data_IF_834870231597
#
_entry.id   IF_834870231597
#
_cell.length_a   1.000
_cell.length_b   1.000
_cell.length_c   1.000
_cell.angle_alpha   90.00
_cell.angle_beta   90.00
_cell.angle_gamma   90.00
#
_symmetry.space_group_name_H-M   'P 1'
#
loop_
_entity.id
_entity.type
_entity.pdbx_description
1 polymer ?
#
# COMPACT_ATOMS: atom_id res chain seq x y z
N UNK A 1 -8.50 0.72 17.46
CA UNK A 1 -8.57 0.13 18.79
C UNK A 1 -9.93 -0.45 19.62
N UNK A 2 -10.40 -0.85 20.45
CA UNK A 2 -11.30 -1.26 21.32
C UNK A 2 -11.68 0.02 22.43
N UNK A 3 -10.67 0.53 23.09
CA UNK A 3 -11.00 1.42 23.94
C UNK A 3 -11.32 2.89 24.00
N UNK A 4 -11.79 2.94 25.01
CA UNK A 4 -12.47 4.23 24.91
C UNK A 4 -11.65 5.77 25.46
N UNK A 5 -11.20 6.67 25.30
CA UNK A 5 -10.16 7.87 26.41
C UNK A 5 -11.54 8.76 26.76
N UNK A 6 -11.11 8.78 28.29
CA UNK A 6 -12.22 9.71 28.39
C UNK A 6 -11.24 10.91 28.72
N UNK A 7 -11.63 12.53 28.39
CA UNK A 7 -10.82 13.37 28.70
C UNK A 7 -12.00 14.29 29.40
N UNK A 8 -11.37 14.93 30.55
CA UNK A 8 -11.91 15.45 31.40
C UNK A 8 -11.28 17.03 31.55
N UNK A 9 -11.58 17.86 32.22
CA UNK A 9 -11.05 19.17 32.98
C UNK A 9 -11.45 20.50 33.41
N UNK A 10 -11.29 21.42 33.48
CA UNK A 10 -11.76 22.62 34.16
C UNK A 10 -11.54 23.82 33.78
N UNK A 11 -12.28 24.52 33.31
CA UNK A 11 -11.80 26.01 32.47
C UNK A 11 -12.30 26.76 34.11
N UNK A 12 -11.25 28.07 33.94
CA UNK A 12 -11.39 28.85 35.03
C UNK A 12 -12.42 30.12 34.91
N UNK A 13 -12.66 30.30 33.76
CA UNK A 13 -13.46 31.14 33.59
C UNK A 13 -14.17 31.28 32.60
N UNK A 14 -15.10 31.02 32.40
CA UNK A 14 -16.45 30.55 31.31
C UNK A 14 -17.13 31.77 30.60
N UNK A 15 -16.50 31.62 29.14
CA UNK A 15 -16.54 32.74 28.65
C UNK A 15 -17.36 32.75 27.26
N UNK A 16 -18.37 32.06 27.41
CA UNK A 16 -19.14 31.33 26.11
C UNK A 16 -18.40 30.47 24.88
N UNK A 17 -17.27 30.81 24.84
CA UNK A 17 -16.84 30.00 23.87
C UNK A 17 -16.41 28.14 23.90
N UNK A 18 -16.37 27.26 23.00
CA UNK A 18 -16.24 26.22 23.04
C UNK A 18 -14.83 25.58 23.49
N UNK A 19 -14.74 24.64 24.16
CA UNK A 19 -13.33 23.77 23.73
C UNK A 19 -13.13 23.15 23.01
N UNK A 20 -12.24 23.28 22.26
CA UNK A 20 -11.57 22.38 21.26
C UNK A 20 -10.37 21.25 22.10
N UNK A 21 -10.96 20.00 21.33
CA UNK A 21 -9.75 18.78 21.64
C UNK A 21 -9.70 18.36 20.24
N UNK A 22 -8.16 18.59 19.84
CA UNK A 22 -7.45 17.72 18.70
C UNK A 22 -7.21 16.63 18.70
N UNK A 23 -6.80 15.84 18.73
CA UNK A 23 -6.07 14.31 18.37
C UNK A 23 -5.60 14.06 17.07
N UNK A 24 -4.08 13.89 17.48
CA UNK A 24 -3.19 13.69 16.44
C UNK A 24 -2.15 11.77 16.81
N UNK A 25 -2.51 11.56 15.82
CA UNK A 25 -1.61 10.26 16.26
C UNK A 25 -0.11 9.71 15.77
N UNK A 26 0.10 9.30 16.02
CA UNK A 26 1.86 9.19 15.49
C UNK A 26 2.25 9.54 14.37
N UNK A 27 1.74 9.50 13.28
CA UNK A 27 2.27 9.52 12.04
C UNK A 27 2.20 11.34 11.54
N UNK A 28 1.62 12.01 13.29
CA UNK A 28 1.36 13.66 12.93
C UNK A 28 0.22 13.65 12.22
N UNK A 29 -1.04 13.29 11.98
CA UNK A 29 -1.96 13.35 11.31
C UNK A 29 -3.04 13.60 12.04
N UNK A 30 -4.16 14.26 12.00
CA UNK A 30 -5.33 14.89 12.93
C UNK A 30 -6.35 13.11 12.76
N UNK A 31 -6.30 12.49 13.43
CA UNK A 31 -7.46 11.74 13.63
C UNK A 31 -8.94 12.16 14.07
N UNK A 32 -9.20 12.96 15.14
CA UNK A 32 -10.32 14.06 15.32
C UNK A 32 -10.28 15.14 16.14
N UNK A 33 -11.29 15.71 15.79
CA UNK A 33 -11.63 17.09 16.37
C UNK A 33 -12.78 17.06 17.11
N UNK A 34 -12.97 17.55 18.46
CA UNK A 34 -14.56 17.73 18.85
C UNK A 34 -14.28 18.78 19.76
N UNK A 35 -15.73 19.36 19.55
CA UNK A 35 -15.70 20.97 20.76
C UNK A 35 -16.93 20.61 21.39
N UNK A 36 -16.73 21.31 22.91
CA UNK A 36 -17.65 20.95 24.19
C UNK A 36 -17.82 22.04 24.62
N UNK A 37 -18.84 22.72 24.93
CA UNK A 37 -19.28 23.81 25.72
C UNK A 37 -19.28 23.38 27.14
N UNK A 38 -18.66 24.12 28.02
CA UNK A 38 -18.05 23.92 29.31
C UNK A 38 -19.43 23.82 30.06
N UNK A 39 -19.49 23.44 31.17
CA UNK A 39 -20.66 23.72 31.72
C UNK A 39 -20.05 24.77 32.70
N UNK A 40 -21.60 25.68 33.30
CA UNK A 40 -21.38 26.82 34.12
C UNK A 40 -20.38 26.79 35.19
N UNK A 41 -19.88 25.39 36.25
CA UNK A 41 -19.01 25.55 37.02
C UNK A 41 -17.35 25.48 36.08
N UNK A 42 -17.46 25.82 34.85
CA UNK A 42 -15.88 25.47 34.33
C UNK A 42 -16.03 23.72 33.77
N UNK A 43 -16.13 23.01 34.10
CA UNK A 43 -16.28 21.57 34.30
C UNK A 43 -16.56 21.07 32.77
N UNK A 44 -16.06 20.06 31.92
CA UNK A 44 -15.76 19.32 30.86
C UNK A 44 -15.44 17.71 30.36
N UNK A 45 -16.14 17.43 29.80
CA UNK A 45 -16.03 15.77 29.43
C UNK A 45 -16.06 15.51 28.35
N UNK A 46 -15.64 14.99 27.64
CA UNK A 46 -15.86 13.88 26.45
C UNK A 46 -15.17 12.72 26.42
N UNK A 47 -15.73 11.84 25.42
CA UNK A 47 -15.40 10.20 24.95
C UNK A 47 -14.52 10.66 23.87
N UNK A 48 -13.23 9.96 23.56
CA UNK A 48 -13.03 9.81 22.64
C UNK A 48 -13.14 8.60 22.04
N UNK A 49 -14.11 7.92 20.75
CA UNK A 49 -13.70 6.48 20.30
C UNK A 49 -12.87 6.11 19.69
N UNK A 50 -11.87 5.07 20.03
CA UNK A 50 -10.73 4.75 19.21
C UNK A 50 -10.86 3.58 18.43
N UNK A 51 -12.14 3.21 18.09
CA UNK A 51 -12.73 2.34 17.14
C UNK A 51 -13.19 3.50 15.74
N UNK A 52 -12.67 4.27 15.93
CA UNK A 52 -12.68 5.04 14.63
C UNK A 52 -12.12 4.56 13.83
N UNK A 53 -12.53 5.47 12.04
CA UNK A 53 -11.81 4.93 10.93
C UNK A 53 -10.59 5.21 10.71
N UNK A 54 -9.91 6.93 11.46
CA UNK A 54 -8.83 7.27 11.53
C UNK A 54 -8.05 6.95 12.66
N UNK A 55 -8.20 6.18 13.23
CA UNK A 55 -7.51 4.98 14.61
C UNK A 55 -7.05 4.35 14.42
N UNK A 56 -5.97 3.76 13.27
CA UNK A 56 -5.77 2.79 12.75
C UNK A 56 -4.36 2.37 13.45
N UNK A 57 -3.23 3.13 14.13
CA UNK A 57 -1.91 3.33 14.38
C UNK A 57 -1.54 2.97 15.73
N UNK A 58 -1.11 1.59 16.14
CA UNK A 58 -0.63 1.93 17.48
C UNK A 58 0.57 2.76 17.60
N UNK A 59 0.80 3.66 18.68
CA UNK A 59 1.51 4.40 19.66
C UNK A 59 1.21 5.27 20.35
N UNK A 60 1.74 6.53 20.32
CA UNK A 60 1.90 7.72 20.82
C UNK A 60 0.78 8.45 20.15
N UNK A 61 -0.52 8.59 20.69
CA UNK A 61 -1.57 10.39 20.11
C UNK A 61 -1.32 11.12 21.22
N UNK A 62 -0.95 12.30 20.74
CA UNK A 62 -1.38 13.58 21.03
C UNK A 62 -2.76 14.38 21.31
N UNK A 63 -2.91 14.37 22.42
CA UNK A 63 -4.41 15.38 22.75
C UNK A 63 -4.26 16.42 23.28
N UNK A 64 -4.49 17.31 22.21
CA UNK A 64 -4.29 18.72 22.54
C UNK A 64 -5.98 19.56 22.71
N UNK A 65 -5.88 20.48 24.16
CA UNK A 65 -7.51 20.60 24.43
C UNK A 65 -6.89 22.47 24.44
N UNK A 66 -7.86 23.03 23.59
CA UNK A 66 -7.88 24.65 23.29
C UNK A 66 -8.87 25.42 24.04
N UNK A 67 -8.96 25.95 24.60
CA UNK A 67 -9.94 26.89 25.33
C UNK A 67 -10.12 28.66 24.84
N UNK A 68 -11.14 28.67 23.34
CA UNK A 68 -10.73 30.27 23.09
C UNK A 68 -9.56 30.28 22.46
N UNK A 69 -8.96 31.38 22.87
CA UNK A 69 -7.67 31.99 21.82
C UNK A 69 -6.39 30.85 22.05
N UNK A 70 -5.54 30.98 20.88
CA UNK A 70 -4.78 29.99 21.13
C UNK A 70 -3.49 29.42 22.03
N UNK A 71 -3.91 30.57 22.78
CA UNK A 71 -2.60 30.73 24.29
C UNK A 71 -3.30 29.46 25.53
N UNK A 72 -4.06 29.86 25.47
CA UNK A 72 -4.36 28.61 26.78
C UNK A 72 -4.95 27.15 26.08
N UNK A 73 -4.03 26.45 25.86
CA UNK A 73 -3.67 25.09 25.42
C UNK A 73 -3.29 24.20 26.59
N UNK A 74 -3.11 23.13 26.84
CA UNK A 74 -3.23 21.90 27.46
C UNK A 74 -2.50 20.71 26.54
N UNK A 75 -1.87 20.10 26.75
CA UNK A 75 -1.45 18.61 26.30
C UNK A 75 -1.78 17.04 26.87
N UNK A 76 -2.26 16.67 26.51
CA UNK A 76 -1.77 14.89 27.18
C UNK A 76 -1.44 14.07 26.06
N UNK A 77 -0.47 13.07 26.30
CA UNK A 77 -0.02 11.67 25.40
C UNK A 77 -0.69 10.98 26.14
N UNK A 78 -1.18 9.95 25.24
CA UNK A 78 -1.23 8.81 25.46
C UNK A 78 -0.89 7.58 24.51
N UNK A 79 -0.47 6.61 25.16
CA UNK A 79 -0.70 5.34 24.14
C UNK A 79 -1.65 4.23 23.67
N UNK A 80 -1.34 3.96 22.30
CA UNK A 80 -2.38 3.19 22.63
C UNK A 80 -1.76 1.74 21.42
N UNK A 81 -2.07 0.77 22.06
CA UNK A 81 -1.50 -0.53 21.28
C UNK A 81 -3.25 -1.04 21.00
N UNK A 82 -2.79 -2.27 20.35
CA UNK A 82 -3.75 -3.24 19.56
C UNK A 82 -4.97 -2.74 18.79
N UNK A 83 -4.27 -1.57 17.90
CA UNK A 83 -5.09 -1.48 16.69
C UNK A 83 -5.83 -2.19 15.92
N UNK A 84 -7.29 -2.68 16.57
CA UNK A 84 -7.54 -3.60 15.29
C UNK A 84 -7.91 -2.93 14.12
N UNK A 85 -7.04 -3.08 13.14
CA UNK A 85 -7.04 -1.93 11.58
C UNK A 85 -8.36 -2.87 11.31
N UNK A 86 -9.44 -1.84 10.96
CA UNK A 86 -10.41 -2.48 10.30
C UNK A 86 -10.44 -3.16 9.07
N UNK A 87 -9.44 -3.63 8.97
CA UNK A 87 -10.01 -4.13 7.60
C UNK A 87 -10.25 -5.89 8.25
N UNK A 88 -10.64 -7.00 8.36
CA UNK A 88 -10.88 -7.96 8.64
C UNK A 88 -9.42 -8.88 8.61
N UNK A 89 -8.27 -8.47 9.35
CA UNK A 89 -6.69 -8.96 8.88
C UNK A 89 -6.49 -10.09 9.47
N UNK A 90 -6.86 -11.52 8.53
CA UNK A 90 -6.40 -12.48 8.60
C UNK A 90 -5.01 -12.40 8.61
N UNK A 91 -4.23 -11.96 8.38
CA UNK A 91 -3.15 -11.33 7.72
C UNK A 91 -2.09 -11.74 8.97
N UNK A 92 -0.68 -12.36 9.01
CA UNK A 92 0.08 -12.16 10.13
C UNK A 92 0.54 -10.84 10.13
N UNK A 93 1.29 -10.52 10.95
CA UNK A 93 2.05 -9.05 10.97
C UNK A 93 3.06 -8.93 10.45
N UNK A 94 3.39 -10.18 9.67
CA UNK A 94 4.53 -10.22 8.34
C UNK A 94 4.21 -9.87 6.94
N UNK A 95 3.19 -9.64 6.76
CA UNK A 95 1.91 -9.97 5.75
C UNK A 95 1.18 -8.42 5.61
N UNK A 96 0.96 -8.13 3.90
CA UNK A 96 0.12 -6.84 3.63
C UNK A 96 -1.00 -6.95 3.17
N UNK A 97 -2.45 -6.84 3.69
CA UNK A 97 -3.41 -7.37 3.72
C UNK A 97 -4.10 -6.32 2.29
N UNK A 98 -4.20 -7.28 0.78
CA UNK A 98 -5.38 -6.69 0.26
C UNK A 98 -6.30 -6.99 0.15
N UNK A 99 -7.27 -5.88 -1.25
CA UNK A 99 -8.80 -5.97 -0.84
C UNK A 99 -9.00 -7.79 -1.22
N UNK A 100 -9.80 -8.47 -0.47
CA UNK A 100 -10.09 -9.50 -0.94
C UNK A 100 -9.84 -10.53 -0.04
N UNK A 101 -9.74 -10.73 1.00
CA UNK A 101 -8.76 -11.17 2.16
C UNK A 101 -7.79 -12.10 1.69
N UNK A 102 -6.45 -11.11 1.18
CA UNK A 102 -5.27 -11.66 0.27
C UNK A 102 -4.12 -10.97 1.75
N UNK A 103 -3.54 -12.07 2.31
CA UNK A 103 -2.27 -11.54 2.52
C UNK A 103 -1.16 -11.49 2.23
N UNK A 104 -0.01 -10.50 1.42
CA UNK A 104 1.27 -11.28 1.08
C UNK A 104 2.20 -10.83 1.98
N UNK A 105 3.41 -11.92 2.24
CA UNK A 105 4.49 -11.38 3.15
C UNK A 105 5.16 -10.28 2.13
N UNK A 106 5.48 -9.56 3.12
CA UNK A 106 6.47 -8.46 2.79
C UNK A 106 7.74 -8.20 4.17
N UNK A 107 9.15 -7.49 3.70
CA UNK A 107 9.65 -7.44 4.51
C UNK A 107 10.22 -5.87 4.18
N UNK A 108 10.58 -5.03 4.86
CA UNK A 108 11.45 -3.52 4.51
C UNK A 108 12.17 -3.29 5.09
N UNK A 109 12.97 -2.38 5.01
CA UNK A 109 14.04 -1.62 5.49
C UNK A 109 13.68 -0.15 5.26
N UNK A 110 14.61 0.38 6.02
CA UNK A 110 14.96 2.08 5.31
C UNK A 110 13.12 2.73 5.73
N UNK A 111 12.36 1.88 5.51
CA UNK A 111 11.07 3.23 5.66
C UNK A 111 9.76 1.86 6.36
N UNK A 112 8.59 2.25 6.16
CA UNK A 112 6.95 1.47 7.07
C UNK A 112 6.38 1.55 5.60
N UNK A 113 5.38 0.17 5.39
CA UNK A 113 4.68 0.66 4.66
C UNK A 113 3.13 1.49 5.51
N UNK A 114 2.24 1.62 4.48
CA UNK A 114 1.39 2.76 4.84
C UNK A 114 -0.22 2.24 4.25
N UNK A 115 0.15 1.74 3.37
CA UNK A 115 -1.14 0.71 3.00
C UNK A 115 -0.41 0.15 1.44
N UNK A 116 -1.98 -1.20 1.24
CA UNK A 116 -1.42 -1.07 -0.35
C UNK A 116 -3.23 -2.05 -1.63
N UNK A 117 -2.43 -1.83 -2.06
CA UNK A 117 -4.10 -2.21 -3.01
C UNK A 117 -3.63 -2.47 -4.24
N UNK A 118 -4.64 -3.80 -4.74
CA UNK A 118 -4.50 -4.15 -6.25
C UNK A 118 -5.40 -3.23 -7.06
N UNK A 119 -4.52 -3.14 -8.14
CA UNK A 119 -5.34 -2.08 -9.36
C UNK A 119 -5.15 -3.31 -10.78
N UNK A 120 -6.68 -4.13 -10.50
CA UNK A 120 -6.95 -5.00 -11.60
C UNK A 120 -7.29 -4.63 -13.52
N UNK A 121 -6.72 -3.42 -13.40
CA UNK A 121 -6.70 -3.01 -14.84
C UNK A 121 -5.61 -2.92 -15.41
N UNK A 122 -4.47 -3.00 -14.55
CA UNK A 122 -3.44 -2.55 -14.60
C UNK A 122 -2.30 -4.28 -14.11
N UNK A 123 -2.73 -5.32 -13.97
CA UNK A 123 -2.24 -6.23 -13.22
C UNK A 123 -1.43 -5.89 -11.92
N UNK A 124 -1.50 -4.84 -11.20
CA UNK A 124 -0.54 -4.85 -10.49
C UNK A 124 -0.73 -4.57 -8.83
N UNK A 125 0.00 -4.66 -8.42
CA UNK A 125 -0.12 -4.21 -6.91
C UNK A 125 0.81 -3.07 -6.28
N UNK A 126 -0.03 -1.78 -5.61
CA UNK A 126 0.37 -1.00 -5.38
C UNK A 126 0.80 -0.88 -3.67
N UNK A 127 1.82 -0.16 -3.24
CA UNK A 127 2.33 -0.56 -1.98
C UNK A 127 2.65 1.07 -1.88
N UNK A 128 2.30 1.70 -0.81
CA UNK A 128 2.34 2.67 0.15
C UNK A 128 3.00 3.39 0.65
N UNK A 129 4.34 3.36 0.56
CA UNK A 129 5.39 3.71 1.71
C UNK A 129 5.74 4.97 2.34
N UNK A 130 6.26 4.77 3.49
CA UNK A 130 7.24 6.32 3.68
C UNK A 130 8.51 5.74 4.41
N UNK A 131 9.28 6.26 3.03
CA UNK A 131 10.68 5.50 3.42
C UNK A 131 11.44 6.83 3.51
N UNK A 132 12.18 6.97 4.80
CA UNK A 132 12.71 7.78 6.22
C UNK A 132 14.28 7.15 5.60
N UNK A 133 14.67 6.67 5.12
CA UNK A 133 15.98 6.22 4.10
C UNK A 133 16.38 5.70 3.38
N UNK A 134 16.95 5.12 2.52
CA UNK A 134 17.41 4.27 1.67
C UNK A 134 17.05 2.62 2.09
N UNK A 135 16.11 1.91 1.45
CA UNK A 135 16.11 0.69 1.77
C UNK A 135 15.51 -0.39 0.64
N UNK A 136 15.27 -1.31 1.51
CA UNK A 136 14.50 -2.40 0.36
C UNK A 136 13.30 -2.63 0.93
N UNK A 137 12.28 -3.12 0.14
CA UNK A 137 11.09 -3.36 -0.13
C UNK A 137 11.19 -4.77 -0.99
N UNK A 138 11.05 -6.61 -0.03
CA UNK A 138 11.11 -7.79 -0.43
C UNK A 138 9.51 -8.19 -0.32
N UNK A 139 8.69 -8.57 -1.15
CA UNK A 139 7.34 -8.66 -1.54
C UNK A 139 7.33 -10.50 -2.35
N UNK A 140 6.44 -10.90 -1.51
CA UNK A 140 5.97 -12.58 -1.78
C UNK A 140 4.82 -12.49 -2.18
N UNK A 141 4.00 -12.14 -3.40
CA UNK A 141 2.68 -12.41 -3.61
C UNK A 141 2.30 -13.79 -3.87
N UNK A 142 1.27 -14.22 -3.51
CA UNK A 142 0.46 -15.62 -4.48
C UNK A 142 0.51 -15.43 -5.39
N UNK A 143 0.59 -16.22 -6.54
CA UNK A 143 0.14 -16.18 -8.27
C UNK A 143 -1.38 -16.16 -8.38
N UNK A 144 -1.60 -16.52 -7.23
CA UNK A 144 -3.35 -16.45 -7.35
C UNK A 144 -3.59 -14.68 -7.38
N UNK A 145 -2.66 -13.94 -6.69
CA UNK A 145 -2.54 -12.19 -6.58
C UNK A 145 -2.13 -11.82 -7.77
N UNK A 146 -0.79 -12.17 -8.28
CA UNK A 146 -0.08 -11.61 -9.41
C UNK A 146 0.75 -12.51 -9.62
N UNK A 147 0.76 -12.67 -10.89
CA UNK A 147 2.02 -14.23 -11.50
C UNK A 147 2.56 -13.28 -12.29
N UNK A 148 3.77 -13.78 -12.78
CA UNK A 148 4.97 -13.26 -13.14
C UNK A 148 5.23 -12.40 -12.86
N UNK A 149 6.26 -11.82 -12.32
CA UNK A 149 6.63 -10.47 -12.07
C UNK A 149 6.88 -9.85 -13.53
N UNK A 150 6.75 -8.31 -14.16
CA UNK A 150 6.98 -8.07 -15.29
C UNK A 150 8.16 -7.07 -14.82
N UNK A 151 7.52 -5.81 -13.83
CA UNK A 151 8.28 -4.85 -13.76
C UNK A 151 8.03 -4.04 -12.53
N UNK A 152 8.71 -3.40 -12.09
CA UNK A 152 8.55 -2.56 -10.85
C UNK A 152 8.46 -1.01 -11.21
N UNK A 153 7.74 -0.17 -10.81
CA UNK A 153 7.86 0.83 -10.29
C UNK A 153 8.35 2.06 -9.01
N UNK A 154 8.95 2.68 -8.86
CA UNK A 154 9.05 3.28 -7.93
C UNK A 154 8.75 4.97 -8.03
N UNK A 155 7.39 5.70 -7.29
CA UNK A 155 6.80 6.65 -7.66
C UNK A 155 6.53 6.74 -9.19
N UNK A 156 6.26 5.86 -9.57
CA UNK A 156 5.81 6.00 -11.25
C UNK A 156 7.33 5.82 -12.10
N UNK A 157 8.43 6.11 -12.01
CA UNK A 157 9.68 5.63 -12.72
C UNK A 157 9.76 4.32 -12.97
N UNK A 158 10.29 3.55 -13.81
CA UNK A 158 10.57 2.54 -13.81
C UNK A 158 12.32 1.66 -12.91
N UNK A 159 12.18 0.91 -12.59
CA UNK A 159 13.32 0.79 -11.76
C UNK A 159 14.33 -0.75 -11.81
N UNK A 160 15.89 -0.36 -12.73
CA UNK A 160 16.15 -1.24 -13.13
C UNK A 160 16.93 -2.41 -11.91
N UNK A 161 17.09 -1.90 -10.72
CA UNK A 161 17.63 -2.48 -9.76
C UNK A 161 16.77 -3.53 -8.61
N UNK A 162 15.83 -4.38 -9.73
CA UNK A 162 15.00 -5.11 -8.85
C UNK A 162 15.74 -6.78 -9.21
N UNK A 163 15.64 -7.70 -8.05
CA UNK A 163 16.31 -8.81 -8.03
C UNK A 163 14.51 -9.39 -7.98
N UNK A 164 14.28 -10.28 -8.98
CA UNK A 164 13.35 -11.10 -8.91
C UNK A 164 13.67 -12.87 -9.04
N UNK A 165 12.77 -13.03 -7.98
CA UNK A 165 13.44 -14.86 -8.47
C UNK A 165 11.94 -15.65 -7.87
N UNK A 166 11.25 -15.96 -9.01
CA UNK A 166 9.81 -16.93 -8.98
C UNK A 166 9.00 -15.60 -9.32
N UNK A 167 8.33 -15.80 -7.95
CA UNK A 167 7.41 -14.97 -7.73
C UNK A 167 7.51 -13.19 -6.45
N UNK A 168 8.59 -13.89 -6.17
CA UNK A 168 9.35 -13.15 -5.28
C UNK A 168 9.88 -11.21 -5.56
N UNK A 169 9.64 -10.66 -5.35
CA UNK A 169 10.51 -9.21 -5.78
C UNK A 169 11.29 -8.69 -4.74
N UNK A 170 12.45 -8.27 -4.69
CA UNK A 170 13.40 -7.26 -3.46
C UNK A 170 12.97 -6.20 -4.84
N UNK A 171 12.90 -5.02 -4.38
CA UNK A 171 13.17 -3.52 -4.98
C UNK A 171 14.02 -2.88 -4.05
N UNK A 172 15.02 -2.28 -4.20
CA UNK A 172 15.46 -0.97 -3.47
C UNK A 172 15.08 0.38 -3.52
N UNK A 173 14.60 0.96 -2.59
CA UNK A 173 14.19 2.69 -3.26
C UNK A 173 15.01 3.27 -2.05
N UNK A 174 15.03 4.51 -2.65
CA UNK A 174 15.79 5.88 -1.94
C UNK A 174 15.05 6.35 -0.58
N UNK A 175 15.47 7.04 0.20
CA UNK A 175 15.09 7.64 1.07
C UNK A 175 13.87 9.06 0.75
N UNK A 176 12.87 8.92 0.78
CA UNK A 176 11.60 9.90 0.51
C UNK A 176 10.54 8.78 -0.67
N UNK A 177 11.05 7.86 -0.76
CA UNK A 177 9.82 7.10 -1.60
C UNK A 177 8.46 6.79 -0.77
N UNK A 178 7.80 7.33 -1.79
CA UNK A 178 6.18 7.37 -0.89
C UNK A 178 5.21 5.94 -1.72
N UNK A 179 5.75 5.83 -3.03
CA UNK A 179 4.49 4.81 -3.89
C UNK A 179 5.76 3.09 -4.40
N UNK A 180 5.89 2.19 -4.26
CA UNK A 180 5.70 1.43 -5.26
C UNK A 180 4.95 0.46 -5.54
N UNK A 181 4.82 0.01 -6.69
CA UNK A 181 3.92 -0.44 -7.71
C UNK A 181 4.39 -1.80 -8.55
N UNK A 182 4.21 -3.25 -8.39
CA UNK A 182 4.89 -3.88 -8.74
C UNK A 182 4.06 -4.63 -9.77
N UNK A 183 4.17 -4.63 -10.85
CA UNK A 183 3.52 -5.23 -12.57
C UNK A 183 3.19 -6.48 -12.61
N UNK A 184 2.89 -7.32 -12.84
CA UNK A 184 2.30 -8.78 -13.40
C UNK A 184 2.92 -8.65 -15.04
N UNK A 185 2.67 -9.87 -15.30
CA UNK A 185 2.45 -9.95 -16.73
C UNK A 185 1.10 -10.22 -16.52
N UNK A 186 0.45 -9.66 -17.67
CA UNK A 186 -0.18 -10.38 -18.74
C UNK A 186 0.04 -12.06 -19.03
N UNK A 187 -0.77 -13.01 -18.97
CA UNK A 187 -0.54 -13.78 -20.06
C UNK A 187 -0.61 -13.23 -21.11
N UNK A 188 0.99 -13.54 -21.67
CA UNK A 188 1.57 -13.46 -23.02
C UNK A 188 0.74 -14.87 -23.77
N UNK A 189 -0.12 -14.73 -24.55
CA UNK A 189 -0.33 -16.22 -25.20
C UNK A 189 0.58 -17.05 -25.36
N UNK A 190 0.87 -18.32 -25.58
CA UNK A 190 1.72 -19.13 -25.53
C UNK A 190 2.83 -18.93 -27.27
N UNK A 191 3.77 -17.75 -26.56
CA UNK A 191 4.49 -17.73 -28.13
C UNK A 191 5.05 -19.13 -28.75
N UNK A 192 5.20 -20.08 -27.66
CA UNK A 192 5.64 -21.54 -28.16
C UNK A 192 4.72 -22.08 -29.60
N UNK A 193 3.72 -22.02 -28.91
CA UNK A 193 2.79 -22.61 -29.77
C UNK A 193 2.51 -21.79 -31.15
N UNK A 194 2.46 -20.19 -31.02
CA UNK A 194 2.69 -19.77 -31.91
C UNK A 194 3.91 -19.52 -33.00
N UNK A 195 4.74 -19.58 -32.12
CA UNK A 195 6.36 -19.87 -33.10
C UNK A 195 6.18 -21.38 -33.71
N UNK A 196 6.04 -22.47 -33.02
CA UNK A 196 6.08 -23.43 -33.42
C UNK A 196 4.91 -23.57 -34.92
N UNK A 197 3.98 -22.92 -34.76
CA UNK A 197 3.10 -22.99 -36.02
C UNK A 197 3.16 -22.54 -37.18
N UNK A 198 4.22 -20.97 -36.65
CA UNK A 198 4.74 -20.12 -37.73
C UNK A 198 5.92 -21.13 -38.46
N UNK A 199 6.46 -21.72 -37.72
CA UNK A 199 7.49 -22.47 -38.13
C UNK A 199 7.28 -23.75 -38.98
N UNK A 200 6.30 -24.24 -38.43
CA UNK A 200 6.00 -25.56 -39.14
C UNK A 200 5.04 -25.61 -40.20
N UNK A 201 4.60 -24.29 -40.78
CA UNK A 201 4.00 -23.44 -41.65
C UNK A 201 4.94 -23.04 -42.88
N UNK A 202 5.98 -22.43 -42.75
CA UNK A 202 7.04 -21.95 -43.04
C UNK A 202 8.08 -23.50 -43.66
N UNK A 203 8.33 -24.56 -42.69
CA UNK A 203 9.04 -25.35 -43.63
C UNK A 203 8.10 -26.13 -44.39
N UNK A 204 6.70 -26.33 -43.97
CA UNK A 204 6.02 -27.00 -45.13
C UNK A 204 5.91 -25.81 -46.65
N UNK A 205 5.44 -25.29 -46.37
CA UNK A 205 5.70 -24.33 -47.74
C UNK A 205 7.13 -23.90 -48.44
N UNK A 206 8.30 -24.28 -47.77
CA UNK A 206 9.47 -24.64 -48.59
C UNK A 206 9.50 -25.86 -49.39
N UNK A 207 9.21 -27.27 -48.69
CA UNK A 207 9.08 -28.28 -48.66
C UNK A 207 8.37 -28.33 -50.42
N UNK A 208 7.13 -28.41 -50.22
CA UNK A 208 5.70 -27.72 -51.23
C UNK A 208 6.39 -26.98 -52.52
N UNK A 209 6.98 -26.20 -52.33
CA UNK A 209 7.37 -25.23 -53.76
C UNK A 209 8.14 -25.75 -53.60
N UNK A 210 9.52 -26.09 -53.38
CA UNK A 210 10.76 -26.95 -53.72
C UNK A 210 10.20 -28.25 -54.17
N UNK A 211 9.48 -29.16 -54.01
CA UNK A 211 9.38 -30.35 -54.31
C UNK A 211 8.15 -30.11 -55.75
N UNK A 212 7.69 -29.10 -55.90
CA UNK A 212 6.77 -28.68 -57.24
C UNK A 212 7.98 -27.91 -58.52
N UNK A 213 8.88 -27.51 -57.35
CA UNK A 213 10.29 -26.58 -58.63
C UNK A 213 11.64 -27.80 -58.57
N UNK A 214 10.93 -28.58 -58.75
CA UNK A 214 11.61 -29.95 -60.19
C UNK A 214 11.80 -29.13 -61.30
N UNK A 215 12.77 -27.95 -61.33
CA UNK A 215 12.71 -27.47 -62.36
C UNK A 215 13.42 -28.04 -62.94
N UNK A 216 13.05 -29.10 -64.45
CA UNK A 216 13.39 -29.65 -65.62
C UNK A 216 14.46 -28.36 -66.14
N UNK A 217 15.58 -28.50 -65.75
CA UNK A 217 16.33 -27.36 -66.53
C UNK A 217 17.17 -28.68 -67.83
N UNK A 218 16.14 -28.58 -68.78
CA UNK A 218 16.96 -28.91 -70.06
C UNK A 218 17.85 -28.73 -70.57
N UNK A 219 19.06 -29.41 -70.83
CA UNK A 219 20.07 -28.98 -71.05
C UNK A 219 20.28 -28.46 -72.68
N UNK A 220 20.69 -27.40 -72.82
CA UNK A 220 20.53 -27.25 -74.45
C UNK A 220 22.08 -27.13 -74.53
N UNK A 221 22.29 -28.40 -75.48
CA UNK A 221 23.05 -28.68 -76.51
C UNK A 221 23.59 -27.47 -77.66
#
# INVERSE_FOLDING_TARGET
>A
HGDKITVHGKVANVSGMPITVTVVNPLNSVVTIAQINPEKDGSFKTILNTDGELWKHDGTYTIKVNYGSASKSNKALVELSGATSASSNNCASSEIYLKGNYCVPYTITGGMVTGASINSNDNSIIIRINANEDGTLTLNPDKSILNGIFMVLVDGEEWDDVEISDNQVTVNFLAGAQKIEVIGTFVIPEFGTIAVMILAVAIISIIAVSAKSKLSIMPRY
#
